data_IF_510023407337
#
_entry.id   IF_510023407337
#
_cell.length_a   1.000
_cell.length_b   1.000
_cell.length_c   1.000
_cell.angle_alpha   90.00
_cell.angle_beta   90.00
_cell.angle_gamma   90.00
#
_symmetry.space_group_name_H-M   'P 1'
#
loop_
_entity.id
_entity.type
_entity.pdbx_description
1 polymer ?
#
# COMPACT_ATOMS: atom_id res chain seq x y z
N UNK A 1 0.89 -3.37 -7.31
CA UNK A 1 1.69 -4.00 -6.21
C UNK A 1 1.57 -5.64 -6.19
N UNK A 2 2.50 -6.21 -5.69
CA UNK A 2 3.20 -7.69 -5.50
C UNK A 2 2.94 -8.11 -4.61
N UNK A 3 2.02 -9.59 -3.88
CA UNK A 3 1.61 -9.86 -3.07
C UNK A 3 2.61 -11.86 -3.23
N UNK A 4 2.75 -12.16 -1.89
CA UNK A 4 3.62 -13.59 -1.64
C UNK A 4 2.40 -14.20 -0.99
N UNK A 5 1.23 -15.13 -1.68
CA UNK A 5 0.52 -16.52 -0.29
C UNK A 5 1.93 -17.14 -0.17
N UNK A 6 1.92 -17.79 1.28
CA UNK A 6 2.18 -19.27 1.53
C UNK A 6 1.40 -20.21 2.33
N UNK A 7 1.39 -21.53 1.42
CA UNK A 7 0.79 -22.22 2.60
C UNK A 7 1.47 -23.46 3.32
N UNK A 8 1.00 -23.92 3.66
CA UNK A 8 2.35 -24.79 5.02
C UNK A 8 0.78 -25.98 5.17
N UNK A 9 1.75 -27.79 4.13
CA UNK A 9 0.66 -29.07 4.41
C UNK A 9 2.07 -29.37 5.69
N UNK A 10 1.16 -31.03 6.35
CA UNK A 10 1.50 -31.59 7.29
C UNK A 10 0.62 -33.04 7.14
N UNK A 11 1.59 -33.91 7.42
CA UNK A 11 0.88 -35.32 7.27
C UNK A 11 -0.05 -35.06 9.00
N UNK A 12 -0.49 -36.57 9.21
CA UNK A 12 -1.63 -36.41 10.64
C UNK A 12 -0.61 -36.35 11.46
N UNK A 13 0.87 -36.78 11.18
CA UNK A 13 2.06 -37.12 12.72
C UNK A 13 2.76 -35.91 12.50
N UNK A 14 2.08 -34.33 12.08
CA UNK A 14 3.06 -32.96 12.10
C UNK A 14 3.61 -33.05 10.98
N UNK A 15 4.66 -34.32 10.51
CA UNK A 15 5.69 -34.10 9.20
C UNK A 15 5.16 -32.81 8.30
N UNK A 16 6.17 -32.44 7.80
CA UNK A 16 5.93 -31.48 6.47
C UNK A 16 5.47 -32.33 5.34
N UNK A 17 4.83 -32.25 4.36
CA UNK A 17 4.77 -32.81 3.02
C UNK A 17 5.75 -31.83 2.10
N UNK A 18 6.87 -32.66 2.09
CA UNK A 18 7.78 -32.24 0.58
C UNK A 18 7.17 -32.37 -0.89
N UNK A 19 7.62 -31.62 -1.53
CA UNK A 19 7.83 -32.34 -2.98
C UNK A 19 6.59 -32.31 -3.30
N UNK A 20 4.99 -31.39 -2.90
CA UNK A 20 3.48 -31.56 -3.37
C UNK A 20 3.19 -30.46 -4.13
N UNK A 21 2.79 -30.96 -5.24
CA UNK A 21 1.74 -29.62 -6.08
C UNK A 21 0.72 -28.86 -5.37
N UNK A 22 0.50 -27.76 -4.82
CA UNK A 22 -0.48 -27.07 -4.54
C UNK A 22 -1.19 -26.08 -5.06
N UNK A 23 -2.29 -26.27 -5.43
CA UNK A 23 -3.09 -24.93 -6.59
C UNK A 23 -3.09 -24.09 -5.30
N UNK A 24 -3.10 -22.60 -6.10
CA UNK A 24 -3.78 -21.96 -4.98
C UNK A 24 -4.59 -21.28 -6.14
N UNK A 25 -6.10 -20.53 -5.28
CA UNK A 25 -6.91 -20.15 -6.11
C UNK A 25 -7.72 -18.70 -5.21
N UNK A 26 -7.74 -17.83 -5.89
CA UNK A 26 -8.55 -16.30 -5.54
C UNK A 26 -10.15 -16.93 -5.57
N UNK A 27 -10.53 -17.17 -4.49
CA UNK A 27 -11.87 -16.69 -4.17
C UNK A 27 -13.06 -16.01 -4.71
N UNK A 28 -12.73 -14.79 -3.99
CA UNK A 28 -12.76 -13.17 -4.28
C UNK A 28 -12.26 -12.07 -4.19
N UNK A 29 -12.32 -11.05 -4.80
CA UNK A 29 -11.44 -9.80 -4.47
C UNK A 29 -11.15 -9.67 -6.28
N UNK A 30 -10.70 -8.48 -6.29
CA UNK A 30 -9.56 -7.97 -7.52
C UNK A 30 -9.35 -9.19 -8.35
N UNK A 31 -8.88 -10.00 -7.85
CA UNK A 31 -8.15 -11.35 -8.92
C UNK A 31 -9.00 -12.60 -8.64
N UNK A 32 -10.98 -12.32 -8.51
CA UNK A 32 -11.16 -13.81 -8.14
C UNK A 32 -10.98 -14.29 -9.22
N UNK A 33 -11.39 -15.72 -9.29
CA UNK A 33 -10.96 -16.54 -10.30
C UNK A 33 -9.39 -17.24 -10.91
N UNK A 34 -8.29 -15.99 -10.62
CA UNK A 34 -7.33 -16.24 -10.39
C UNK A 34 -6.13 -17.63 -9.71
N UNK A 35 -5.37 -17.85 -10.49
CA UNK A 35 -5.02 -19.41 -9.65
C UNK A 35 -3.70 -19.69 -10.16
N UNK A 36 -3.13 -19.95 -9.19
CA UNK A 36 -1.57 -20.48 -9.23
C UNK A 36 -0.90 -21.77 -8.81
N UNK A 37 0.23 -22.27 -9.21
CA UNK A 37 0.85 -23.27 -8.36
C UNK A 37 2.63 -23.35 -7.47
N UNK A 38 2.17 -23.56 -6.90
CA UNK A 38 3.73 -23.87 -5.91
C UNK A 38 3.94 -25.35 -5.41
N UNK A 39 5.19 -25.96 -5.50
CA UNK A 39 5.56 -27.16 -4.97
C UNK A 39 5.67 -26.45 -3.80
N UNK A 40 6.12 -27.91 -2.67
CA UNK A 40 6.38 -27.17 -1.13
C UNK A 40 7.73 -27.92 -1.43
N UNK A 41 8.86 -27.32 -0.06
CA UNK A 41 9.83 -27.48 0.29
C UNK A 41 9.56 -28.22 1.11
N UNK A 42 10.84 -28.70 1.87
CA UNK A 42 11.69 -29.74 2.71
C UNK A 42 10.48 -29.03 4.08
N UNK A 43 10.14 -27.82 4.55
CA UNK A 43 9.83 -27.55 5.49
C UNK A 43 8.09 -27.64 5.45
N UNK A 44 7.62 -28.12 3.80
CA UNK A 44 6.21 -28.11 3.40
C UNK A 44 5.97 -27.34 3.25
N UNK A 45 6.54 -25.81 2.69
CA UNK A 45 6.01 -24.55 2.71
C UNK A 45 5.69 -24.28 0.51
N UNK A 46 4.84 -24.29 0.30
CA UNK A 46 4.52 -24.15 -1.44
C UNK A 46 4.49 -22.51 -1.04
N UNK A 47 5.17 -21.49 -2.19
CA UNK A 47 5.30 -20.14 -2.45
C UNK A 47 4.37 -19.95 -3.22
N UNK A 48 3.45 -19.08 -3.87
CA UNK A 48 2.95 -18.29 -5.03
C UNK A 48 3.02 -16.89 -5.14
N UNK A 49 3.47 -16.12 -6.05
CA UNK A 49 3.87 -15.14 -5.99
C UNK A 49 2.91 -14.04 -7.31
N UNK A 50 1.91 -13.06 -6.97
CA UNK A 50 0.94 -12.62 -7.65
C UNK A 50 0.65 -11.22 -7.82
N UNK A 51 0.14 -10.48 -8.08
CA UNK A 51 -0.07 -9.38 -8.24
C UNK A 51 -1.24 -8.20 -8.52
N UNK A 52 -2.05 -7.25 -7.96
CA UNK A 52 -3.39 -6.67 -8.41
C UNK A 52 -2.67 -5.46 -8.75
N UNK A 53 -3.33 -4.85 -9.81
CA UNK A 53 -3.54 -3.79 -10.23
C UNK A 53 -4.28 -2.84 -10.02
N UNK A 54 -5.70 -3.12 -9.73
CA UNK A 54 -6.92 -3.29 -8.42
C UNK A 54 -7.37 -2.79 -7.21
N UNK A 55 -7.19 -2.05 -6.91
CA UNK A 55 -8.02 -1.92 -5.42
C UNK A 55 -8.85 -2.86 -4.91
N UNK A 56 -8.71 -3.16 -3.62
CA UNK A 56 -9.76 -4.43 -2.76
C UNK A 56 -8.90 -5.71 -2.44
N UNK A 57 -10.03 -6.06 -1.42
CA UNK A 57 -9.73 -7.53 -1.07
C UNK A 57 -9.69 -8.79 -1.42
N UNK A 58 -8.27 -9.55 -2.14
CA UNK A 58 -8.51 -10.57 -2.64
C UNK A 58 -9.00 -11.59 -1.12
N UNK A 59 -9.55 -12.91 -1.43
CA UNK A 59 -9.60 -14.17 -0.25
C UNK A 59 -8.77 -15.26 -0.79
N UNK A 60 -7.80 -16.16 -0.67
CA UNK A 60 -7.07 -16.68 -1.31
C UNK A 60 -7.50 -18.03 -0.25
N UNK A 61 -7.62 -19.29 -0.86
CA UNK A 61 -7.29 -20.46 -0.40
C UNK A 61 -6.00 -21.56 -1.00
N UNK A 62 -5.10 -22.27 -0.79
CA UNK A 62 -4.43 -23.42 -1.01
C UNK A 62 -5.13 -24.60 -0.78
N UNK A 63 -4.29 -25.51 -2.10
CA UNK A 63 -5.43 -26.92 -1.79
C UNK A 63 -4.47 -27.71 -2.56
N UNK A 64 -4.02 -29.16 -2.24
CA UNK A 64 -3.40 -30.12 -2.56
C UNK A 64 -4.71 -31.05 -2.85
N UNK A 65 -4.29 -31.73 -4.01
CA UNK A 65 -5.19 -32.68 -4.51
C UNK A 65 -4.33 -33.99 -4.05
N UNK A 66 -4.83 -35.19 -3.71
CA UNK A 66 -4.17 -36.32 -3.70
C UNK A 66 -5.21 -37.28 -3.72
N UNK A 67 -4.68 -38.85 -3.85
CA UNK A 67 -5.97 -39.98 -4.56
C UNK A 67 -7.10 -40.34 -3.64
N UNK A 68 -6.45 -39.66 -1.84
CA UNK A 68 -7.92 -39.74 -1.06
C UNK A 68 -8.91 -38.57 -1.21
N UNK A 69 -8.66 -37.69 -2.09
CA UNK A 69 -9.34 -35.83 -2.24
C UNK A 69 -8.20 -35.03 -2.04
N UNK A 70 -9.01 -33.61 -1.71
CA UNK A 70 -8.67 -32.75 -1.50
C UNK A 70 -8.43 -31.82 -0.14
N UNK A 71 -7.00 -31.80 0.36
CA UNK A 71 -6.89 -31.21 1.36
C UNK A 71 -7.00 -29.70 1.15
N UNK A 72 -7.51 -28.98 1.66
CA UNK A 72 -7.55 -27.48 1.49
C UNK A 72 -6.69 -26.77 2.73
N UNK A 73 -6.38 -25.78 2.70
CA UNK A 73 -5.67 -25.15 3.76
C UNK A 73 -7.25 -23.99 4.43
N UNK A 74 -6.68 -23.48 5.06
CA UNK A 74 -7.37 -22.11 5.67
C UNK A 74 -7.32 -21.18 4.55
N UNK A 75 -8.19 -19.96 4.69
CA UNK A 75 -8.28 -18.78 3.93
C UNK A 75 -7.04 -18.09 4.09
N UNK A 76 -6.92 -16.72 3.58
CA UNK A 76 -5.93 -15.74 3.71
C UNK A 76 -6.38 -14.46 2.87
N UNK A 77 -6.56 -13.60 3.29
CA UNK A 77 -6.62 -12.07 2.36
C UNK A 77 -5.57 -11.26 2.28
N UNK A 78 -5.68 -10.67 1.26
CA UNK A 78 -4.62 -9.54 0.94
C UNK A 78 -5.71 -8.57 0.41
N UNK A 79 -5.19 -7.33 0.78
CA UNK A 79 -5.54 -6.14 0.20
C UNK A 79 -4.78 -5.10 -0.05
N UNK A 80 -5.48 -4.51 -1.43
CA UNK A 80 -4.42 -3.68 -2.19
C UNK A 80 -5.22 -2.42 -2.15
N UNK A 81 -4.17 -1.69 -1.86
CA UNK A 81 -4.76 0.27 -1.43
C UNK A 81 -3.84 0.70 -2.78
N UNK A 82 -4.82 1.33 -3.24
CA UNK A 82 -4.27 2.20 -4.77
C UNK A 82 -3.56 3.47 -3.74
N UNK A 83 -2.14 3.59 -4.94
CA UNK A 83 -2.33 5.15 -4.47
C UNK A 83 -2.80 6.02 -5.59
N UNK A 84 -2.59 7.33 -5.53
CA UNK A 84 -3.68 7.78 -6.31
C UNK A 84 -2.83 7.55 -7.35
N UNK A 85 -3.64 7.76 -8.50
CA UNK A 85 -3.20 7.61 -10.03
C UNK A 85 -2.33 8.39 -10.86
N UNK A 86 -0.91 8.38 -10.93
CA UNK A 86 -0.33 9.33 -10.84
C UNK A 86 1.46 9.00 -11.21
N UNK A 87 1.48 8.06 -10.55
CA UNK A 87 2.92 7.61 -10.78
C UNK A 87 3.81 7.76 -9.33
N UNK A 88 3.12 8.16 -8.19
CA UNK A 88 3.42 8.91 -6.92
C UNK A 88 2.10 8.49 -5.74
N UNK A 89 2.78 9.22 -4.59
CA UNK A 89 1.56 9.22 -3.82
C UNK A 89 1.43 10.73 -3.01
N UNK A 90 0.50 11.16 -2.37
CA UNK A 90 0.46 12.04 -1.55
C UNK A 90 1.22 11.57 -0.12
N UNK A 91 1.38 12.87 0.83
CA UNK A 91 1.80 12.85 1.92
C UNK A 91 1.41 13.35 2.90
N UNK A 92 1.22 13.66 4.42
CA UNK A 92 1.24 13.75 5.83
C UNK A 92 1.76 13.51 6.70
N UNK A 93 2.32 14.38 7.57
CA UNK A 93 3.13 14.76 8.51
C UNK A 93 3.14 13.65 9.77
N UNK A 94 3.92 13.04 10.48
CA UNK A 94 3.70 12.10 11.40
C UNK A 94 3.00 12.16 12.88
N UNK A 95 2.83 13.39 12.75
CA UNK A 95 1.93 14.33 14.09
C UNK A 95 0.74 13.96 13.80
N UNK A 96 -0.07 13.84 12.45
CA UNK A 96 -1.18 13.70 12.03
C UNK A 96 -1.47 12.49 11.80
N UNK A 97 -0.56 11.38 12.12
CA UNK A 97 -0.62 9.98 11.81
C UNK A 97 -1.36 9.27 13.20
N UNK A 98 -2.98 9.72 13.17
CA UNK A 98 -3.72 8.98 14.51
C UNK A 98 -4.90 7.96 14.12
N UNK A 99 -5.78 7.53 14.13
CA UNK A 99 -6.34 6.71 13.95
C UNK A 99 -7.95 7.37 14.04
N UNK A 100 -8.53 7.84 13.12
CA UNK A 100 -9.42 8.86 12.68
C UNK A 100 -9.19 10.13 12.22
N UNK A 101 -8.08 10.60 12.52
CA UNK A 101 -7.72 11.82 12.44
C UNK A 101 -8.31 12.53 11.15
N UNK A 102 -8.47 13.57 11.15
CA UNK A 102 -8.68 14.34 9.97
C UNK A 102 -7.65 14.81 9.30
N UNK A 103 -7.09 14.73 7.99
CA UNK A 103 -5.63 14.95 7.54
C UNK A 103 -5.98 15.93 6.47
N UNK A 104 -4.44 16.67 6.33
CA UNK A 104 -4.49 17.58 5.09
C UNK A 104 -3.42 17.27 4.13
N UNK A 105 -3.79 16.43 3.37
CA UNK A 105 -2.92 15.51 2.36
C UNK A 105 -2.29 16.15 0.98
N UNK A 106 -3.41 17.29 0.90
CA UNK A 106 -2.95 18.49 -0.44
C UNK A 106 -3.40 19.87 -0.07
N UNK A 107 -1.79 20.73 -0.66
CA UNK A 107 -2.85 22.38 -1.10
C UNK A 107 -1.58 22.86 -0.48
N UNK A 108 -1.84 24.08 -0.71
CA UNK A 108 -0.82 25.39 -0.81
C UNK A 108 -0.46 25.48 0.44
N UNK A 109 -0.76 25.50 1.42
CA UNK A 109 -0.46 25.69 3.10
C UNK A 109 0.07 24.30 3.37
N UNK A 110 -0.06 23.26 3.10
CA UNK A 110 0.34 21.93 3.59
C UNK A 110 1.41 21.68 4.46
N UNK A 111 2.37 22.74 4.29
CA UNK A 111 3.21 22.78 5.11
C UNK A 111 2.91 23.48 6.45
N UNK A 112 2.03 24.41 6.89
CA UNK A 112 1.28 24.92 7.81
C UNK A 112 0.16 23.04 8.80
N UNK A 113 0.00 22.84 8.09
CA UNK A 113 -1.26 21.90 8.26
C UNK A 113 -0.47 20.70 8.97
N UNK A 114 0.37 20.30 8.04
CA UNK A 114 1.13 18.86 8.20
C UNK A 114 2.64 18.81 9.20
N UNK A 115 2.41 19.35 10.34
CA UNK A 115 3.66 19.25 11.65
C UNK A 115 4.39 17.63 11.33
N UNK A 116 5.67 17.99 11.87
CA UNK A 116 6.68 16.94 11.60
C UNK A 116 7.72 17.04 12.90
N UNK A 117 7.38 15.56 13.82
CA UNK A 117 8.86 15.78 14.90
C UNK A 117 9.88 16.16 14.53
N UNK A 118 10.74 15.88 13.44
CA UNK A 118 12.27 16.01 13.10
C UNK A 118 11.97 17.51 12.07
N UNK A 119 11.17 17.72 11.98
CA UNK A 119 11.25 19.03 11.37
C UNK A 119 10.14 19.86 10.76
N UNK A 120 10.06 21.46 9.90
CA UNK A 120 9.23 22.00 9.60
C UNK A 120 9.05 21.94 8.23
N UNK A 121 8.22 21.57 7.31
CA UNK A 121 8.52 21.10 6.17
C UNK A 121 8.54 22.15 5.28
N UNK A 122 8.78 22.09 4.50
CA UNK A 122 9.70 22.96 2.91
C UNK A 122 8.10 23.74 2.50
N UNK A 123 7.93 25.33 2.72
CA UNK A 123 7.04 25.95 2.20
C UNK A 123 6.58 25.68 0.91
N UNK A 124 7.58 24.83 -0.05
CA UNK A 124 7.64 24.75 -1.56
C UNK A 124 6.54 22.99 -1.33
N UNK A 125 7.15 22.72 -0.70
CA UNK A 125 6.09 21.34 -0.95
C UNK A 125 4.39 21.16 -1.02
N UNK A 126 4.02 20.36 -1.31
CA UNK A 126 2.41 20.72 -1.19
C UNK A 126 1.76 19.10 -0.83
N UNK A 127 2.29 18.62 -0.37
CA UNK A 127 1.83 16.92 -0.08
C UNK A 127 2.05 16.16 -1.48
N UNK A 128 2.52 15.98 -2.34
CA UNK A 128 2.50 15.14 -3.26
C UNK A 128 3.93 14.75 -3.67
N UNK A 129 4.45 13.36 -3.86
CA UNK A 129 5.89 13.08 -4.49
C UNK A 129 5.60 12.15 -5.48
N UNK A 130 6.47 12.29 -6.44
CA UNK A 130 6.40 11.16 -7.48
C UNK A 130 7.48 10.92 -8.28
N UNK A 131 8.08 10.61 -6.92
CA UNK A 131 9.80 10.07 -6.85
C UNK A 131 10.26 8.34 -6.94
N UNK A 132 9.06 8.34 -6.11
CA UNK A 132 8.73 6.72 -5.90
C UNK A 132 7.51 5.88 -6.25
N UNK A 133 8.16 5.39 -6.81
CA UNK A 133 6.92 4.42 -7.90
C UNK A 133 6.02 3.89 -7.07
N UNK A 134 6.86 2.88 -5.93
CA UNK A 134 6.40 1.84 -5.44
C UNK A 134 6.64 2.17 -4.01
N UNK A 135 5.99 2.99 -2.88
CA UNK A 135 6.19 3.54 -1.69
C UNK A 135 6.31 2.37 -0.62
N UNK A 136 7.38 1.97 0.30
CA UNK A 136 7.28 1.48 1.42
C UNK A 136 7.19 1.71 2.41
N UNK A 137 7.19 1.07 3.37
CA UNK A 137 7.79 1.74 4.98
C UNK A 137 9.21 1.82 5.39
N UNK A 138 9.99 2.63 5.41
CA UNK A 138 11.42 2.44 5.54
C UNK A 138 12.63 3.03 4.96
N UNK A 139 11.61 3.51 3.50
CA UNK A 139 12.00 4.05 2.33
C UNK A 139 11.80 5.61 2.33
N UNK A 140 12.58 6.13 1.00
CA UNK A 140 12.21 7.82 1.19
C UNK A 140 11.83 7.62 -0.06
N UNK A 141 11.42 9.06 -0.88
CA UNK A 141 11.31 9.72 -1.73
C UNK A 141 11.69 10.99 -2.25
N UNK A 142 11.33 11.61 -3.76
CA UNK A 142 11.89 12.62 -4.24
C UNK A 142 10.75 13.79 -4.85
N UNK A 143 10.44 14.93 -4.59
CA UNK A 143 9.71 15.18 -6.10
C UNK A 143 10.11 16.54 -6.19
N UNK A 144 9.35 17.58 -7.18
CA UNK A 144 9.84 18.88 -7.40
C UNK A 144 8.47 20.17 -6.26
N UNK A 145 9.00 21.46 -6.13
CA UNK A 145 8.24 22.31 -6.03
C UNK A 145 6.70 22.23 -6.53
N UNK A 146 6.03 22.46 -5.75
CA UNK A 146 4.88 23.16 -6.34
C UNK A 146 3.87 22.25 -7.18
N UNK A 147 3.61 22.37 -8.05
CA UNK A 147 2.20 21.47 -8.93
C UNK A 147 3.48 20.93 -10.49
N UNK A 148 4.78 20.94 -10.13
CA UNK A 148 5.59 20.62 -10.63
C UNK A 148 6.03 19.34 -10.90
N UNK A 149 5.30 18.60 -9.93
CA UNK A 149 5.50 16.88 -9.84
C UNK A 149 4.33 16.86 -10.04
N UNK A 150 3.07 17.17 -11.02
CA UNK A 150 2.01 16.75 -11.55
C UNK A 150 1.11 15.67 -11.06
N UNK A 151 0.70 16.54 -9.71
CA UNK A 151 -0.52 15.48 -8.81
C UNK A 151 -1.76 14.98 -10.17
N UNK A 152 -1.99 13.98 -9.08
CA UNK A 152 -3.04 13.25 -10.61
C UNK A 152 -4.54 13.61 -10.40
N UNK A 153 -5.20 13.88 -11.77
CA UNK A 153 -6.20 14.63 -11.71
C UNK A 153 -7.51 14.36 -11.04
N UNK A 154 -7.70 13.01 -10.62
CA UNK A 154 -8.34 12.37 -9.68
C UNK A 154 -7.48 11.76 -8.67
N UNK A 155 -8.41 11.62 -7.64
CA UNK A 155 -8.36 10.31 -6.34
C UNK A 155 -9.27 9.32 -6.46
N UNK A 156 -8.80 8.20 -5.47
CA UNK A 156 -10.30 7.29 -5.49
C UNK A 156 -10.23 7.63 -3.95
N UNK A 157 -11.62 7.15 -3.63
CA UNK A 157 -12.74 6.86 -2.41
C UNK A 157 -11.51 6.94 -1.46
N UNK A 158 -11.30 6.06 -1.14
CA UNK A 158 -10.00 5.44 -0.37
C UNK A 158 -8.89 5.40 -1.11
N UNK A 159 -7.71 5.75 -0.70
CA UNK A 159 -6.33 5.81 -1.22
C UNK A 159 -4.72 5.37 0.08
N UNK A 160 -4.21 4.89 -0.34
CA UNK A 160 -3.02 5.04 0.68
C UNK A 160 -2.00 6.27 0.44
N UNK A 161 -1.84 6.60 1.59
CA UNK A 161 -1.34 8.31 1.95
C UNK A 161 0.36 8.10 2.63
N UNK A 162 1.71 8.34 2.12
CA UNK A 162 2.55 8.20 2.89
C UNK A 162 2.54 9.04 4.31
N UNK A 163 2.74 8.58 5.42
CA UNK A 163 3.40 9.39 6.46
C UNK A 163 4.82 9.74 6.83
N UNK A 164 5.48 11.62 6.66
CA UNK A 164 6.52 11.47 6.49
C UNK A 164 6.81 12.16 8.33
N UNK A 165 8.15 11.68 9.23
CA UNK A 165 8.44 12.74 9.74
C UNK A 165 9.55 13.58 9.90
N UNK A 166 10.13 13.62 8.21
CA UNK A 166 11.00 14.79 7.66
C UNK A 166 11.02 14.97 6.04
N UNK A 167 10.62 16.14 6.07
CA UNK A 167 11.07 16.48 5.07
C UNK A 167 11.80 17.58 5.16
N UNK A 168 12.67 17.77 3.45
CA UNK A 168 13.85 18.72 3.27
C UNK A 168 13.61 19.13 1.56
N UNK A 169 14.22 20.05 1.41
CA UNK A 169 14.19 20.72 0.17
C UNK A 169 16.18 21.60 -0.10
N UNK A 170 16.84 20.71 -1.60
CA UNK A 170 17.94 21.21 -1.84
C UNK A 170 17.62 21.49 -3.36
N UNK A 171 18.08 23.28 -3.27
CA UNK A 171 17.47 23.41 -4.73
C UNK A 171 16.21 23.35 -5.28
N UNK A 172 16.12 22.51 -6.63
CA UNK A 172 14.32 21.91 -7.00
C UNK A 172 14.16 20.35 -5.99
N UNK A 173 15.27 19.88 -5.19
CA UNK A 173 14.50 18.50 -5.36
C UNK A 173 14.46 19.01 -3.53
N UNK A 174 13.07 18.28 -3.40
CA UNK A 174 12.41 18.09 -2.27
C UNK A 174 12.51 16.75 -1.93
N UNK A 175 12.80 16.56 -0.36
CA UNK A 175 12.97 14.62 -0.16
C UNK A 175 12.29 14.56 1.09
N UNK A 176 12.17 13.04 1.03
CA UNK A 176 11.46 13.30 2.87
C UNK A 176 11.25 11.58 3.01
N UNK A 177 11.28 10.77 4.04
CA UNK A 177 11.12 9.59 4.55
C UNK A 177 9.75 8.94 4.64
N UNK A 178 9.91 7.53 4.56
CA UNK A 178 8.20 7.11 4.68
C UNK A 178 8.28 6.37 6.21
N UNK A 179 7.95 7.05 7.18
CA UNK A 179 7.74 5.87 8.57
C UNK A 179 6.93 5.33 8.58
N UNK A 180 5.43 5.70 7.88
CA UNK A 180 4.30 5.20 7.72
C UNK A 180 3.45 5.06 6.65
N UNK A 181 2.44 4.08 6.44
CA UNK A 181 2.07 4.42 5.36
C UNK A 181 0.60 4.27 5.81
N UNK A 182 -0.84 5.12 5.61
CA UNK A 182 -1.78 5.11 6.26
C UNK A 182 -2.97 5.06 5.36
N UNK A 183 -3.78 4.53 5.36
CA UNK A 183 -5.25 4.62 4.60
C UNK A 183 -6.31 6.24 4.78
N UNK A 184 -6.67 6.63 3.85
CA UNK A 184 -7.02 7.80 3.92
C UNK A 184 -8.54 7.67 2.99
N UNK A 185 -9.53 7.77 3.30
CA UNK A 185 -10.92 8.37 3.13
C UNK A 185 -11.05 9.41 2.59
N UNK A 186 -11.39 9.92 1.49
CA UNK A 186 -10.91 11.19 0.84
C UNK A 186 -12.44 11.84 1.06
N UNK A 187 -12.39 13.16 1.38
CA UNK A 187 -13.11 14.17 0.92
C UNK A 187 -13.32 14.46 -0.14
N UNK A 188 -14.67 15.51 -0.54
CA UNK A 188 -14.64 15.96 -1.75
C UNK A 188 -14.11 17.34 -1.91
N UNK A 189 -13.62 18.25 -2.89
CA UNK A 189 -13.13 19.17 -3.07
C UNK A 189 -10.89 19.25 -3.68
N UNK A 190 -11.03 18.27 -3.87
CA UNK A 190 -9.69 18.08 -3.95
C UNK A 190 -9.64 18.34 -6.11
N UNK A 191 -8.61 18.90 -6.04
CA UNK A 191 -8.17 19.22 -7.74
C UNK A 191 -6.63 19.10 -7.68
N UNK A 192 -6.49 19.02 -8.85
CA UNK A 192 -4.63 18.77 -9.38
C UNK A 192 -4.44 20.18 -9.28
N UNK A 193 -4.51 20.86 -8.52
CA UNK A 193 -3.78 22.21 -8.32
C UNK A 193 -4.05 22.39 -6.61
N UNK A 194 -2.89 23.69 -6.48
CA UNK A 194 -2.62 23.68 -4.83
C UNK A 194 -3.80 24.58 -4.32
N UNK A 195 -4.20 25.27 -5.00
CA UNK A 195 -5.72 26.33 -4.72
C UNK A 195 -6.79 25.07 -4.33
N UNK A 196 -7.03 24.04 -4.41
CA UNK A 196 -8.29 22.95 -4.25
C UNK A 196 -7.06 22.28 -3.28
N UNK A 197 -7.83 21.86 -1.94
CA UNK A 197 -7.23 21.21 -1.04
C UNK A 197 -7.17 19.91 -0.63
N UNK A 198 -6.56 18.96 -0.91
CA UNK A 198 -7.06 17.02 -0.40
C UNK A 198 -7.18 17.06 1.14
N UNK A 199 -8.23 16.64 1.49
CA UNK A 199 -8.70 16.31 3.07
C UNK A 199 -8.87 15.13 3.42
N UNK A 200 -8.93 13.94 4.42
CA UNK A 200 -9.70 13.06 4.46
C UNK A 200 -9.69 12.38 6.01
N UNK A 201 -10.05 11.26 6.30
CA UNK A 201 -9.72 10.55 7.31
C UNK A 201 -9.01 9.27 7.22
N UNK A 202 -7.98 9.53 8.46
CA UNK A 202 -7.61 8.12 8.83
C UNK A 202 -8.18 6.85 8.86
N UNK A 203 -8.12 5.74 8.31
CA UNK A 203 -9.19 4.55 8.24
C UNK A 203 -8.38 3.53 8.47
N UNK A 204 -7.01 3.84 8.55
CA UNK A 204 -6.41 2.78 8.34
C UNK A 204 -4.80 2.65 8.59
N UNK A 205 -4.06 1.86 9.20
CA UNK A 205 -2.73 1.88 8.75
C UNK A 205 -2.34 0.24 8.30
N UNK A 206 -1.41 0.23 7.59
CA UNK A 206 -0.72 -0.33 6.59
C UNK A 206 0.71 -0.78 7.04
N UNK A 207 1.23 0.11 7.56
CA UNK A 207 2.65 -0.11 8.06
C UNK A 207 3.14 1.03 8.24
#
# INVERSE_FOLDING_TARGET
MTATERAKFTNGCGQPLSDVLVHFAASSGPNAGRTGTGTTDANGVATYNYSSALAGTDTWRATVTNLAGDINSNTVTVTWWPFATGGGAFVIGDLEDSMNAQVYWWGAQWWKHDEMRNSLAPAAFKGYENGNLVPMCGQTWTTRPGNSAKPPTKVPGVMAVLVASHVTKKGAVISGDIVHIVLVQTNAGYAANPGHIGTGQIIGTIC
#
